data_IF_569943578296
#
_entry.id   IF_569943578296
#
_cell.length_a   1.000
_cell.length_b   1.000
_cell.length_c   1.000
_cell.angle_alpha   90.00
_cell.angle_beta   90.00
_cell.angle_gamma   90.00
#
_symmetry.space_group_name_H-M   'P 1'
#
loop_
_entity.id
_entity.type
_entity.pdbx_description
1 polymer ?
#
# COMPACT_ATOMS: atom_id res chain seq x y z
N UNK A 1 44.54 26.22 -78.64
CA UNK A 1 44.73 25.55 -77.61
C UNK A 1 44.37 26.47 -76.27
N UNK A 2 45.14 27.42 -75.76
CA UNK A 2 44.46 28.53 -74.49
C UNK A 2 43.21 28.48 -74.81
N UNK A 3 42.24 28.92 -75.05
CA UNK A 3 40.63 29.21 -75.39
C UNK A 3 40.18 28.18 -74.79
N UNK A 4 40.70 27.37 -75.86
CA UNK A 4 39.63 25.78 -74.55
C UNK A 4 40.06 24.92 -73.44
N UNK A 5 41.41 25.52 -73.46
CA UNK A 5 41.38 25.15 -71.76
C UNK A 5 41.05 26.27 -70.74
N UNK A 6 40.42 27.37 -71.10
CA UNK A 6 40.09 28.19 -70.33
C UNK A 6 38.89 27.94 -69.92
N UNK A 7 37.87 27.23 -71.59
CA UNK A 7 36.61 27.20 -71.07
C UNK A 7 36.33 26.02 -70.26
N UNK A 8 37.08 24.99 -70.07
CA UNK A 8 37.04 23.38 -69.66
C UNK A 8 37.02 23.84 -68.00
N UNK A 9 38.16 24.84 -67.78
CA UNK A 9 38.38 25.02 -66.04
C UNK A 9 37.17 26.18 -65.87
N UNK A 10 36.56 26.96 -66.81
CA UNK A 10 35.28 27.32 -66.08
C UNK A 10 34.51 26.57 -65.91
N UNK A 11 33.85 25.33 -67.01
CA UNK A 11 33.06 24.35 -67.15
C UNK A 11 33.39 23.51 -65.59
N UNK A 12 34.70 23.25 -65.66
CA UNK A 12 35.17 22.65 -64.42
C UNK A 12 34.35 23.52 -63.12
N UNK A 13 34.60 24.53 -62.70
CA UNK A 13 34.27 25.65 -61.69
C UNK A 13 32.56 25.72 -61.89
N UNK A 14 32.15 25.73 -63.19
CA UNK A 14 30.17 26.05 -62.55
C UNK A 14 29.79 24.12 -62.04
N UNK A 15 30.74 23.10 -62.61
CA UNK A 15 30.03 21.92 -61.90
C UNK A 15 30.75 21.88 -60.70
N UNK A 16 31.27 22.33 -60.28
CA UNK A 16 32.15 21.78 -58.83
C UNK A 16 30.64 23.31 -57.97
N UNK A 17 30.30 23.88 -58.63
CA UNK A 17 29.95 25.10 -57.56
C UNK A 17 28.40 24.90 -57.42
N UNK A 18 27.63 23.48 -58.59
CA UNK A 18 26.58 23.37 -58.65
C UNK A 18 26.13 22.18 -57.61
N UNK A 19 27.23 21.14 -57.43
CA UNK A 19 27.61 20.21 -56.93
C UNK A 19 27.87 20.57 -55.40
N UNK A 20 28.90 21.29 -54.99
CA UNK A 20 28.50 22.30 -53.56
C UNK A 20 27.10 22.77 -53.21
N UNK A 21 26.36 23.43 -54.67
CA UNK A 21 25.03 24.05 -53.71
C UNK A 21 23.93 22.85 -53.81
N UNK A 22 23.93 21.74 -54.37
CA UNK A 22 23.34 21.06 -54.32
C UNK A 22 23.49 20.07 -52.95
N UNK A 23 25.01 19.64 -52.60
CA UNK A 23 25.17 19.11 -51.05
C UNK A 23 25.28 20.09 -49.91
N UNK A 24 25.23 20.63 -50.34
CA UNK A 24 24.82 22.26 -49.03
C UNK A 24 23.30 22.43 -49.02
N UNK A 25 22.61 22.42 -49.38
CA UNK A 25 21.39 22.24 -49.67
C UNK A 25 21.10 20.99 -48.96
N UNK A 26 21.01 19.95 -49.45
CA UNK A 26 20.94 18.50 -48.40
C UNK A 26 21.56 18.33 -47.39
N UNK A 27 22.49 18.89 -47.06
CA UNK A 27 23.23 18.98 -45.28
C UNK A 27 22.29 19.88 -44.64
N UNK A 28 21.85 21.22 -44.99
CA UNK A 28 21.41 22.06 -44.65
C UNK A 28 19.47 21.42 -44.17
N UNK A 29 18.82 20.12 -45.56
CA UNK A 29 18.14 20.09 -44.74
C UNK A 29 18.29 18.98 -43.60
N UNK A 30 18.67 18.51 -43.68
CA UNK A 30 19.16 17.56 -42.98
C UNK A 30 19.65 17.51 -40.98
N UNK A 31 20.54 19.22 -41.79
CA UNK A 31 20.39 19.40 -40.19
C UNK A 31 19.07 20.09 -39.90
N UNK A 32 18.75 21.07 -39.97
CA UNK A 32 16.86 21.32 -40.02
C UNK A 32 16.22 20.38 -39.34
N UNK A 33 16.36 18.85 -40.07
CA UNK A 33 15.42 17.66 -40.00
C UNK A 33 15.78 17.53 -38.21
N UNK A 34 17.10 17.33 -37.87
CA UNK A 34 17.74 17.18 -36.71
C UNK A 34 17.86 18.09 -35.71
N UNK A 35 17.80 18.90 -36.32
CA UNK A 35 16.91 20.52 -35.10
C UNK A 35 15.27 20.47 -34.15
N UNK A 36 15.01 20.13 -35.34
CA UNK A 36 13.54 19.96 -35.14
C UNK A 36 13.47 18.79 -34.17
N UNK A 37 13.85 17.55 -34.34
CA UNK A 37 14.24 16.09 -33.56
C UNK A 37 14.68 16.71 -32.09
N UNK A 38 15.53 17.39 -32.30
CA UNK A 38 15.72 17.64 -31.03
C UNK A 38 15.32 18.78 -30.23
N UNK A 39 14.61 20.03 -30.64
CA UNK A 39 14.07 20.28 -30.03
C UNK A 39 12.27 19.95 -29.76
N UNK A 40 11.88 18.90 -30.26
CA UNK A 40 10.63 18.29 -29.95
C UNK A 40 11.21 17.25 -28.59
N UNK A 41 12.22 16.44 -28.77
CA UNK A 41 12.77 15.49 -27.85
C UNK A 41 13.16 16.70 -26.57
N UNK A 42 13.24 17.90 -26.49
CA UNK A 42 13.59 18.71 -25.36
C UNK A 42 12.25 19.03 -24.62
N UNK A 43 11.38 19.40 -25.54
CA UNK A 43 10.01 19.51 -25.53
C UNK A 43 9.73 18.82 -23.84
N UNK A 44 9.35 17.40 -24.63
CA UNK A 44 9.23 15.99 -23.90
C UNK A 44 10.01 15.60 -22.63
N UNK A 45 11.39 15.84 -22.36
CA UNK A 45 12.42 15.73 -21.53
C UNK A 45 11.81 16.87 -20.44
N UNK A 46 11.42 18.39 -20.76
CA UNK A 46 11.06 19.78 -20.02
C UNK A 46 9.73 18.69 -18.97
N UNK A 47 8.93 18.37 -19.74
CA UNK A 47 7.32 18.01 -19.37
C UNK A 47 7.87 16.59 -18.55
N UNK A 48 8.52 15.82 -18.73
CA UNK A 48 8.96 14.54 -17.85
C UNK A 48 9.60 14.88 -16.63
N UNK A 49 10.91 16.01 -16.67
CA UNK A 49 11.51 16.73 -15.22
C UNK A 49 9.97 17.17 -14.61
N UNK A 50 9.17 18.40 -15.01
CA UNK A 50 8.54 18.83 -14.09
C UNK A 50 7.46 18.17 -13.77
N UNK A 51 6.81 16.50 -13.91
CA UNK A 51 6.43 15.48 -13.89
C UNK A 51 7.21 14.96 -12.65
N UNK A 52 7.98 14.47 -12.92
CA UNK A 52 9.16 14.15 -11.77
C UNK A 52 9.37 14.87 -10.34
N UNK A 53 9.39 16.36 -10.65
CA UNK A 53 9.75 17.58 -9.76
C UNK A 53 8.26 17.24 -8.95
N UNK A 54 7.08 17.47 -9.72
CA UNK A 54 5.65 17.46 -8.78
C UNK A 54 5.56 16.03 -7.94
N UNK A 55 6.22 14.84 -8.83
CA UNK A 55 5.91 13.41 -7.62
C UNK A 55 6.93 14.03 -6.78
N UNK A 56 8.04 14.34 -6.64
CA UNK A 56 8.60 14.50 -5.90
C UNK A 56 8.31 15.08 -4.39
N UNK A 57 7.69 16.64 -4.50
CA UNK A 57 7.16 17.03 -4.12
C UNK A 57 5.57 16.46 -3.10
N UNK A 58 5.20 16.20 -4.28
CA UNK A 58 3.75 15.44 -3.32
C UNK A 58 4.25 13.98 -2.52
N UNK A 59 5.42 13.31 -2.87
CA UNK A 59 6.05 11.89 -2.12
C UNK A 59 6.20 12.74 -0.75
N UNK A 60 7.15 13.58 -0.98
CA UNK A 60 7.58 15.02 0.52
C UNK A 60 6.30 15.13 1.14
N UNK A 61 5.50 15.78 0.89
CA UNK A 61 4.34 15.87 1.87
C UNK A 61 3.79 14.87 2.20
N UNK A 62 3.87 13.71 1.54
CA UNK A 62 2.64 12.43 2.20
C UNK A 62 3.35 12.23 3.04
N UNK A 63 5.26 11.56 3.33
CA UNK A 63 6.25 11.55 3.89
C UNK A 63 5.89 11.74 5.62
N UNK A 64 5.76 13.52 5.08
CA UNK A 64 5.62 14.39 6.41
C UNK A 64 4.55 14.47 7.27
N UNK A 65 3.38 13.98 6.72
CA UNK A 65 2.11 13.38 6.96
C UNK A 65 2.07 12.47 7.57
N UNK A 66 2.50 11.39 7.11
CA UNK A 66 2.92 10.35 7.84
C UNK A 66 3.60 10.13 9.21
N UNK A 67 5.13 10.92 8.84
CA UNK A 67 5.60 10.90 9.88
C UNK A 67 5.11 12.02 11.10
N UNK A 68 4.52 12.67 10.87
CA UNK A 68 3.81 13.77 11.96
C UNK A 68 2.20 12.68 12.88
N UNK A 69 1.95 12.11 11.74
CA UNK A 69 0.63 11.27 12.23
C UNK A 69 1.11 10.57 13.32
N UNK A 70 2.40 9.54 12.79
CA UNK A 70 3.31 8.52 13.55
C UNK A 70 3.72 9.21 14.88
N UNK A 71 4.17 10.03 14.72
CA UNK A 71 4.83 11.09 16.28
C UNK A 71 3.35 11.51 17.06
N UNK A 72 2.24 11.56 16.57
CA UNK A 72 1.60 12.19 17.21
C UNK A 72 0.84 10.84 18.24
N UNK A 73 0.89 9.55 17.45
CA UNK A 73 -0.18 8.42 17.47
C UNK A 73 0.66 8.00 18.60
N UNK A 74 2.46 8.32 18.43
CA UNK A 74 3.29 7.34 19.88
C UNK A 74 3.64 8.31 21.02
N UNK A 75 2.96 9.53 20.95
CA UNK A 75 2.76 10.13 21.78
C UNK A 75 1.46 10.41 22.75
N UNK A 76 0.61 9.56 21.93
CA UNK A 76 -0.68 9.09 22.58
C UNK A 76 -0.66 8.15 23.25
N UNK A 77 0.13 7.41 22.72
CA UNK A 77 0.29 5.69 23.27
C UNK A 77 1.23 5.56 24.69
N UNK A 78 2.55 6.51 24.25
CA UNK A 78 3.17 6.77 25.66
C UNK A 78 2.28 7.59 26.98
N UNK A 79 1.58 8.37 26.33
CA UNK A 79 0.91 9.00 27.86
C UNK A 79 -0.65 8.19 28.15
N UNK A 80 -1.00 7.31 27.55
CA UNK A 80 -2.03 6.48 27.90
C UNK A 80 -1.31 5.35 28.71
N UNK A 81 0.57 4.44 28.51
CA UNK A 81 0.90 4.22 29.39
C UNK A 81 1.32 4.92 30.54
N UNK A 82 1.80 5.94 30.52
CA UNK A 82 1.96 6.90 31.69
C UNK A 82 0.73 6.56 32.28
N UNK A 83 -0.66 6.88 32.14
CA UNK A 83 -1.51 6.84 32.71
C UNK A 83 -2.16 5.63 33.35
N UNK A 84 -1.49 4.41 32.79
CA UNK A 84 -2.08 3.24 33.65
C UNK A 84 -1.06 2.97 34.38
N UNK A 85 0.38 2.85 34.03
CA UNK A 85 1.07 3.15 35.04
C UNK A 85 0.74 3.33 36.54
N UNK A 86 0.73 4.90 36.34
CA UNK A 86 -0.13 5.72 37.95
C UNK A 86 -1.10 4.87 38.53
N UNK A 87 -2.15 4.09 37.54
CA UNK A 87 -3.48 4.02 37.79
C UNK A 87 -2.67 2.53 39.16
N UNK A 88 -2.01 1.89 38.40
CA UNK A 88 -1.08 0.71 38.91
C UNK A 88 -0.94 0.90 40.01
N UNK A 89 0.23 2.04 39.94
CA UNK A 89 1.18 2.65 41.50
C UNK A 89 -0.02 2.96 42.44
N UNK A 90 -1.26 3.85 42.13
CA UNK A 90 -1.74 4.36 43.44
C UNK A 90 -3.12 3.32 44.10
N UNK A 91 -2.81 2.19 43.68
CA UNK A 91 -3.46 0.88 44.46
C UNK A 91 -2.39 0.21 45.57
N UNK A 92 -1.42 0.68 45.85
CA UNK A 92 -0.34 0.20 46.85
C UNK A 92 -0.09 0.68 48.38
N UNK A 93 -1.02 2.38 48.54
CA UNK A 93 -0.98 2.61 49.71
C UNK A 93 -1.90 2.69 50.33
N UNK A 94 -2.18 1.80 51.48
CA UNK A 94 -3.11 2.08 52.18
C UNK A 94 -2.61 0.63 53.36
N UNK A 95 -1.60 1.33 54.48
CA UNK A 95 -1.01 0.58 55.66
C UNK A 95 -2.31 0.60 56.78
N UNK A 96 -2.82 -0.22 57.10
CA UNK A 96 -2.10 -1.88 58.18
C UNK A 96 -3.65 -1.89 58.66
N UNK A 97 -2.98 -3.60 58.73
CA UNK A 97 -3.38 -3.90 60.08
C UNK A 97 -3.19 -5.63 59.96
N UNK A 98 -2.21 -5.92 61.14
CA UNK A 98 -1.91 -7.32 61.89
C UNK A 98 -2.31 -8.31 60.60
N UNK A 99 -1.15 -8.71 60.85
CA UNK A 99 -0.38 -9.89 61.14
C UNK A 99 -0.58 -11.23 60.76
N UNK A 100 0.61 -11.80 60.01
CA UNK A 100 1.81 -12.90 60.44
C UNK A 100 0.58 -14.14 60.00
N UNK A 101 0.69 -14.81 58.49
CA UNK A 101 0.56 -16.19 58.54
C UNK A 101 1.15 -16.08 57.16
N UNK A 102 2.31 -17.07 57.28
CA UNK A 102 3.01 -18.02 56.00
C UNK A 102 1.94 -19.33 55.88
N UNK A 103 1.74 -19.76 54.83
CA UNK A 103 1.21 -21.29 54.99
C UNK A 103 0.88 -21.46 53.67
N UNK A 104 1.18 -21.93 52.34
CA UNK A 104 0.72 -23.32 51.80
C UNK A 104 -0.26 -24.23 52.47
N UNK A 105 -1.07 -24.97 51.86
CA UNK A 105 -1.60 -26.08 51.90
C UNK A 105 -3.02 -26.33 52.36
N UNK A 106 -4.08 -26.75 51.73
CA UNK A 106 -4.82 -27.76 52.01
C UNK A 106 -5.81 -27.45 52.38
N UNK A 107 -7.58 -27.69 51.83
CA UNK A 107 -8.47 -28.36 52.45
C UNK A 107 -9.27 -28.22 53.18
N UNK A 108 -10.70 -27.59 53.62
CA UNK A 108 -11.71 -28.22 52.16
C UNK A 108 -13.17 -28.10 53.18
N UNK A 109 -13.90 -29.03 53.16
CA UNK A 109 -15.78 -28.85 53.12
C UNK A 109 -16.20 -28.36 53.09
N UNK A 110 -17.60 -28.09 52.89
CA UNK A 110 -18.47 -29.10 52.30
C UNK A 110 -19.96 -29.24 52.11
N UNK A 111 -20.45 -29.62 51.01
CA UNK A 111 -22.04 -29.47 50.73
C UNK A 111 -22.62 -29.32 49.49
N UNK A 112 -22.76 -31.03 49.42
CA UNK A 112 -23.88 -30.75 48.28
C UNK A 112 -23.36 -32.28 47.13
N UNK A 113 -23.55 -33.48 47.45
CA UNK A 113 -23.30 -34.56 46.64
C UNK A 113 -24.51 -34.33 45.61
N UNK A 114 -24.14 -35.02 44.18
CA UNK A 114 -25.10 -36.00 43.16
C UNK A 114 -23.69 -36.61 42.35
N UNK A 115 -23.23 -37.78 42.92
CA UNK A 115 -23.38 -39.53 42.18
C UNK A 115 -22.37 -39.07 40.54
N UNK A 116 -21.31 -40.19 40.66
CA UNK A 116 -21.25 -41.31 39.91
C UNK A 116 -21.27 -40.82 38.25
N UNK A 117 -20.46 -41.24 37.27
CA UNK A 117 -19.23 -42.15 36.92
C UNK A 117 -18.59 -41.91 36.32
N UNK A 118 -17.25 -41.45 35.50
CA UNK A 118 -16.18 -42.35 34.97
C UNK A 118 -16.37 -42.22 33.42
N UNK A 119 -14.73 -42.43 33.19
CA UNK A 119 -14.00 -42.06 31.30
C UNK A 119 -13.53 -40.90 31.27
N UNK A 120 -11.81 -40.41 31.66
CA UNK A 120 -11.41 -41.11 30.86
C UNK A 120 -11.32 -40.75 29.07
N UNK A 121 -10.62 -40.36 28.33
CA UNK A 121 -9.30 -39.87 27.93
C UNK A 121 -9.13 -38.71 27.04
N UNK A 122 -8.48 -37.67 27.08
CA UNK A 122 -7.66 -37.10 25.66
C UNK A 122 -8.18 -36.04 24.97
N UNK A 123 -8.41 -35.22 24.16
CA UNK A 123 -6.71 -34.70 23.91
C UNK A 123 -7.25 -32.86 23.90
N UNK A 124 -6.15 -32.37 24.40
CA UNK A 124 -5.67 -31.19 23.75
C UNK A 124 -5.84 -30.60 22.06
N UNK A 125 -6.36 -29.22 22.58
CA UNK A 125 -6.14 -28.27 21.31
C UNK A 125 -5.81 -26.51 22.38
N UNK A 126 -5.03 -25.79 22.17
CA UNK A 126 -4.28 -24.56 21.33
C UNK A 126 -5.46 -23.99 21.55
N UNK A 127 -6.05 -22.94 22.08
CA UNK A 127 -6.96 -21.68 21.84
C UNK A 127 -6.02 -21.08 21.28
N UNK A 128 -6.10 -21.11 20.46
CA UNK A 128 -5.71 -19.97 19.17
C UNK A 128 -6.98 -19.57 18.79
N UNK A 129 -7.17 -17.81 18.77
CA UNK A 129 -7.82 -17.44 18.67
C UNK A 129 -7.80 -17.25 16.78
N UNK A 130 -9.07 -17.95 16.61
CA UNK A 130 -9.33 -18.51 15.21
C UNK A 130 -10.32 -16.57 15.01
N UNK A 131 -9.77 -16.06 14.79
CA UNK A 131 -10.27 -14.55 14.03
C UNK A 131 -11.57 -14.62 13.24
N UNK A 132 -12.09 -13.70 13.23
CA UNK A 132 -13.69 -13.53 13.15
C UNK A 132 -13.96 -13.63 11.61
N UNK A 133 -13.22 -14.34 10.72
CA UNK A 133 -13.27 -14.42 8.91
C UNK A 133 -13.44 -15.79 9.00
N UNK A 134 -14.21 -16.74 9.71
CA UNK A 134 -14.17 -17.80 9.19
C UNK A 134 -16.44 -17.77 8.56
N UNK A 135 -17.12 -17.34 8.49
CA UNK A 135 -18.30 -17.03 8.39
C UNK A 135 -18.47 -15.41 7.52
N UNK A 136 -19.53 -15.88 6.62
CA UNK A 136 -20.27 -14.83 5.75
C UNK A 136 -20.93 -13.90 6.67
N UNK A 137 -20.62 -12.39 6.47
CA UNK A 137 -21.27 -11.48 7.35
C UNK A 137 -22.71 -11.39 7.61
N UNK A 138 -23.14 -11.88 6.49
CA UNK A 138 -24.96 -11.83 6.22
C UNK A 138 -25.62 -13.11 6.63
N UNK A 139 -25.46 -14.21 6.25
CA UNK A 139 -25.60 -15.59 6.34
C UNK A 139 -25.09 -16.27 7.69
N UNK A 140 -23.89 -15.82 8.11
CA UNK A 140 -22.98 -16.53 8.68
C UNK A 140 -22.75 -17.87 8.24
N UNK A 141 -22.98 -18.31 7.21
CA UNK A 141 -22.74 -19.56 6.81
C UNK A 141 -21.49 -19.84 5.54
N UNK A 142 -20.84 -20.68 5.65
CA UNK A 142 -19.97 -21.12 4.97
C UNK A 142 -18.73 -19.70 5.25
N UNK A 143 -17.18 -20.28 4.51
CA UNK A 143 -16.37 -18.95 4.71
C UNK A 143 -16.70 -17.84 3.80
N UNK A 144 -16.00 -16.72 3.20
CA UNK A 144 -16.83 -15.59 2.65
C UNK A 144 -15.41 -15.43 1.63
N UNK A 145 -16.17 -15.89 -0.09
CA UNK A 145 -15.32 -16.07 -0.88
C UNK A 145 -15.68 -14.54 -1.72
N UNK A 146 -16.15 -13.52 -1.06
CA UNK A 146 -16.45 -12.41 -2.31
C UNK A 146 -16.06 -10.80 -1.44
N UNK A 147 -15.17 -10.39 -2.22
CA UNK A 147 -14.89 -8.73 -1.94
C UNK A 147 -15.36 -7.80 -2.57
N UNK A 148 -15.30 -6.94 -1.66
CA UNK A 148 -16.31 -5.89 -2.16
C UNK A 148 -15.82 -4.55 -2.61
N UNK A 149 -15.71 -4.10 -3.62
CA UNK A 149 -15.01 -2.70 -4.10
C UNK A 149 -15.93 -1.51 -3.54
N UNK A 150 -14.94 -0.09 -3.56
CA UNK A 150 -13.79 -0.12 -3.07
C UNK A 150 -13.12 -0.76 -1.87
N UNK A 151 -13.87 -0.89 -1.06
CA UNK A 151 -13.28 -1.12 0.18
C UNK A 151 -12.30 -2.41 0.67
N UNK A 152 -12.29 -3.51 -0.46
CA UNK A 152 -11.69 -4.74 -0.51
C UNK A 152 -11.62 -5.59 0.69
N UNK A 153 -12.65 -5.28 1.49
CA UNK A 153 -12.93 -6.17 2.41
C UNK A 153 -13.93 -7.47 1.59
N UNK A 154 -13.10 -8.74 2.10
CA UNK A 154 -13.84 -10.44 1.84
C UNK A 154 -14.68 -10.29 3.30
N UNK A 155 -15.94 -10.58 3.08
CA UNK A 155 -17.33 -10.68 3.92
C UNK A 155 -18.33 -11.40 3.59
N UNK A 156 -18.54 -11.38 2.36
CA UNK A 156 -19.68 -12.41 1.98
C UNK A 156 -19.18 -13.86 1.15
N UNK A 157 -20.43 -14.37 1.17
CA UNK A 157 -20.33 -15.82 0.08
C UNK A 157 -20.91 -15.51 -1.00
N UNK A 158 -20.98 -16.09 -2.04
CA UNK A 158 -21.49 -15.89 -3.39
C UNK A 158 -22.88 -15.51 -3.19
N UNK A 159 -23.57 -16.45 -2.42
CA UNK A 159 -24.95 -16.43 -2.93
C UNK A 159 -25.90 -14.96 -1.74
N UNK A 160 -24.89 -14.24 -0.84
CA UNK A 160 -25.34 -13.17 -0.13
C UNK A 160 -24.76 -11.78 -0.66
N UNK A 161 -23.66 -11.69 -1.45
CA UNK A 161 -23.31 -10.64 -2.79
C UNK A 161 -24.34 -9.95 -3.40
N UNK A 162 -24.86 -10.76 -4.35
CA UNK A 162 -26.13 -9.74 -4.59
C UNK A 162 -27.08 -9.16 -3.94
N UNK A 163 -27.27 -8.92 -2.97
CA UNK A 163 -28.45 -8.88 -2.16
C UNK A 163 -27.83 -7.50 -1.23
N UNK A 164 -26.61 -7.22 -1.55
CA UNK A 164 -25.98 -6.23 -0.32
C UNK A 164 -25.16 -4.92 -1.29
N UNK A 165 -25.92 -3.77 -1.28
CA UNK A 165 -25.42 -2.55 -1.58
C UNK A 165 -24.45 -2.16 -0.81
N UNK A 166 -24.00 -2.14 0.29
CA UNK A 166 -22.67 -1.80 1.07
C UNK A 166 -22.01 -2.68 2.13
N UNK A 167 -20.95 -2.43 2.27
CA UNK A 167 -19.93 -3.22 2.95
C UNK A 167 -19.97 -3.35 4.41
N UNK A 168 -20.79 -4.51 5.20
CA UNK A 168 -20.86 -4.79 6.13
C UNK A 168 -20.22 -4.09 7.45
N UNK A 169 -18.98 -4.44 6.81
CA UNK A 169 -17.52 -4.18 7.91
C UNK A 169 -17.88 -2.25 7.63
N UNK A 170 -17.36 -2.30 6.70
CA UNK A 170 -16.84 -0.97 6.80
C UNK A 170 -18.03 0.47 5.80
N UNK A 171 -19.66 0.36 6.00
CA UNK A 171 -20.35 0.77 5.30
C UNK A 171 -20.40 1.37 4.00
N UNK A 172 -19.36 1.18 3.28
CA UNK A 172 -18.59 1.67 2.20
C UNK A 172 -19.73 1.49 1.20
N UNK A 173 -19.94 1.87 0.23
CA UNK A 173 -21.31 1.15 -0.97
C UNK A 173 -20.09 0.89 -1.80
N UNK A 174 -20.88 -0.64 -2.10
CA UNK A 174 -20.74 -1.28 -3.41
C UNK A 174 -20.52 -1.05 -4.57
N UNK A 175 -19.70 -0.89 -5.15
CA UNK A 175 -19.57 -0.59 -6.82
C UNK A 175 -19.16 -2.07 -7.90
N UNK A 176 -18.47 -2.71 -7.02
CA UNK A 176 -18.19 -3.89 -8.07
C UNK A 176 -17.95 -5.48 -6.86
N UNK A 177 -17.89 -6.35 -7.56
CA UNK A 177 -17.51 -7.63 -6.33
C UNK A 177 -16.34 -8.64 -7.22
N UNK A 178 -15.54 -8.96 -6.48
CA UNK A 178 -14.85 -9.86 -7.27
C UNK A 178 -14.43 -10.95 -6.13
N UNK A 179 -14.63 -12.52 -6.92
CA UNK A 179 -14.44 -13.76 -6.18
C UNK A 179 -13.58 -14.18 -6.32
N UNK A 180 -13.17 -15.28 -4.80
CA UNK A 180 -11.66 -15.20 -4.53
C UNK A 180 -11.92 -16.88 -4.24
N UNK A 181 -10.86 -17.66 -4.81
CA UNK A 181 -11.10 -18.92 -4.49
C UNK A 181 -9.25 -19.34 -3.52
N UNK A 182 -9.67 -19.66 -2.68
CA UNK A 182 -8.98 -19.86 -1.69
C UNK A 182 -8.29 -21.19 -1.68
N UNK A 183 -7.21 -21.82 -2.12
CA UNK A 183 -6.54 -22.69 -2.13
C UNK A 183 -6.06 -23.68 -0.75
#
# INVERSE_FOLDING_TARGET
IENVKLELEEKRKKHSRRLMAVLGEAIAKKLQQKEAEIESMGKINCALEEKVRALCVENQIWQNLARSTEATANALKGNLEQALARVSEGRGDSEEDAGAAESCCCDGAEGGKRRKEAGREEEGESRREKGCWSACRRCGEGAPTVLLLPCRHLCLCGACSPAVDACPICKCTKSATVQVYLS
#
